data_IF_264816635624
#
_entry.id   IF_264816635624
#
_cell.length_a   1.000
_cell.length_b   1.000
_cell.length_c   1.000
_cell.angle_alpha   90.00
_cell.angle_beta   90.00
_cell.angle_gamma   90.00
#
_symmetry.space_group_name_H-M   'P 1'
#
loop_
_entity.id
_entity.type
_entity.pdbx_description
1 polymer ?
#
# COMPACT_ATOMS: atom_id res chain seq x y z
N UNK A 1 -14.68 -3.52 -12.05
CA UNK A 1 -13.73 -4.01 -11.91
C UNK A 1 -12.15 -2.80 -12.13
N UNK A 2 -11.54 -3.15 -11.10
CA UNK A 2 -10.79 -2.02 -11.17
C UNK A 2 -10.05 -1.98 -12.06
N UNK A 3 -9.65 -2.14 -13.13
CA UNK A 3 -9.23 -2.22 -14.29
C UNK A 3 -9.69 -2.20 -15.59
N UNK A 4 -11.25 -2.17 -15.22
CA UNK A 4 -12.03 -2.35 -16.53
C UNK A 4 -11.97 -3.93 -17.18
N UNK A 5 -12.24 -3.70 -18.27
CA UNK A 5 -12.55 -5.12 -19.31
C UNK A 5 -13.01 -4.82 -20.45
N UNK A 6 -12.89 -5.90 -21.18
CA UNK A 6 -12.96 -5.80 -23.34
C UNK A 6 -11.67 -4.54 -23.40
N UNK A 7 -12.00 -4.14 -24.65
CA UNK A 7 -11.57 -3.33 -25.11
C UNK A 7 -10.59 -2.08 -24.83
N UNK A 8 -11.34 -2.17 -23.80
CA UNK A 8 -10.67 -0.68 -22.80
C UNK A 8 -10.19 -1.22 -21.19
N UNK A 9 -9.62 -2.59 -21.66
CA UNK A 9 -9.21 -2.91 -20.15
C UNK A 9 -8.20 -2.72 -20.12
N UNK A 10 -7.58 -2.26 -19.14
CA UNK A 10 -6.19 -1.77 -18.15
C UNK A 10 -5.43 -2.80 -19.18
N UNK A 11 -4.02 -2.44 -20.01
CA UNK A 11 -3.00 -3.21 -20.27
C UNK A 11 -2.05 -2.97 -19.70
N UNK A 12 -1.66 -2.94 -18.01
CA UNK A 12 -1.28 -2.86 -17.50
C UNK A 12 -1.51 -3.77 -16.34
N UNK A 13 -2.69 -4.30 -15.88
CA UNK A 13 -3.28 -5.62 -15.02
C UNK A 13 -2.03 -6.54 -14.69
N UNK A 14 -1.09 -7.07 -15.06
CA UNK A 14 -0.83 -8.46 -14.78
C UNK A 14 0.62 -7.49 -14.13
N UNK A 15 1.04 -6.69 -14.38
CA UNK A 15 2.33 -5.95 -13.98
C UNK A 15 1.77 -5.07 -12.62
N UNK A 16 0.44 -4.16 -12.72
CA UNK A 16 -0.22 -4.02 -11.41
C UNK A 16 -0.09 -5.09 -10.23
N UNK A 17 -0.73 -6.24 -10.53
CA UNK A 17 -0.78 -7.03 -9.51
C UNK A 17 0.47 -7.49 -9.01
N UNK A 18 1.35 -8.31 -10.26
CA UNK A 18 2.60 -8.68 -9.81
C UNK A 18 3.49 -7.42 -8.75
N UNK A 19 3.73 -6.03 -9.10
CA UNK A 19 4.29 -5.26 -8.67
C UNK A 19 3.55 -5.04 -6.96
N UNK A 20 2.42 -4.79 -6.62
CA UNK A 20 1.00 -4.72 -5.71
C UNK A 20 1.82 -6.24 -4.79
N UNK A 21 1.17 -7.12 -5.38
CA UNK A 21 2.15 -8.08 -4.52
C UNK A 21 3.79 -8.41 -3.69
N UNK A 22 4.11 -8.16 -4.96
CA UNK A 22 5.64 -8.10 -4.55
C UNK A 22 5.63 -6.96 -3.60
N UNK A 23 5.46 -6.19 -3.53
CA UNK A 23 6.22 -4.77 -2.89
C UNK A 23 5.11 -4.36 -1.12
N UNK A 24 3.64 -5.18 -0.90
CA UNK A 24 2.98 -5.21 0.07
C UNK A 24 3.68 -6.75 0.87
N UNK A 25 4.01 -7.27 0.03
CA UNK A 25 4.72 -8.71 0.90
C UNK A 25 6.18 -8.18 1.68
N UNK A 26 7.13 -7.52 0.65
CA UNK A 26 8.14 -7.24 0.93
C UNK A 26 7.92 -6.22 2.09
N UNK A 27 7.49 -5.28 2.05
CA UNK A 27 6.73 -4.28 3.01
C UNK A 27 6.35 -5.17 4.30
N UNK A 28 5.49 -5.87 4.19
CA UNK A 28 5.14 -6.55 5.77
C UNK A 28 5.94 -7.32 6.24
N UNK A 29 6.75 -8.09 5.32
CA UNK A 29 8.10 -8.85 5.71
C UNK A 29 8.50 -8.41 6.50
N UNK A 30 9.37 -6.89 6.13
CA UNK A 30 10.30 -6.67 6.59
C UNK A 30 10.25 -5.33 7.83
N UNK A 31 8.57 -5.05 7.80
CA UNK A 31 8.25 -3.81 8.85
C UNK A 31 7.12 -4.60 9.49
N UNK A 32 7.22 -4.12 11.20
CA UNK A 32 5.77 -3.43 11.82
C UNK A 32 5.48 -2.53 11.43
N UNK A 33 3.70 -2.03 10.95
CA UNK A 33 3.48 -0.62 11.00
C UNK A 33 2.58 -0.24 11.99
N UNK A 34 2.41 0.41 12.60
CA UNK A 34 1.54 1.17 13.39
C UNK A 34 1.03 2.44 13.27
N UNK A 35 0.40 3.26 13.65
CA UNK A 35 -0.10 4.64 14.26
C UNK A 35 0.56 4.99 15.13
N UNK A 36 0.31 6.39 15.38
CA UNK A 36 0.77 7.16 16.32
C UNK A 36 -0.23 6.73 17.77
N UNK A 37 0.10 6.53 18.72
CA UNK A 37 -0.57 5.88 19.84
C UNK A 37 -1.72 4.98 19.35
N UNK A 38 -1.61 4.13 18.39
CA UNK A 38 -2.47 2.88 17.55
C UNK A 38 -3.92 3.67 17.70
N UNK A 39 -3.72 5.14 17.33
CA UNK A 39 -4.75 6.21 16.70
C UNK A 39 -5.69 5.33 15.52
N UNK A 40 -6.73 5.45 15.41
CA UNK A 40 -7.56 5.29 14.39
C UNK A 40 -7.34 5.59 12.75
N UNK A 41 -7.32 5.29 11.77
CA UNK A 41 -6.92 5.69 10.52
C UNK A 41 -8.21 6.23 9.91
N UNK A 42 -8.32 7.75 9.82
CA UNK A 42 -9.30 8.34 8.85
C UNK A 42 -9.13 7.29 7.27
N UNK A 43 -10.16 6.86 6.77
CA UNK A 43 -10.20 6.23 5.38
C UNK A 43 -11.30 7.18 4.78
N UNK A 44 -11.78 8.69 5.49
CA UNK A 44 -12.17 9.54 4.14
C UNK A 44 -11.59 9.70 3.17
N UNK A 45 -12.26 9.16 2.06
CA UNK A 45 -11.67 9.82 0.30
C UNK A 45 -12.03 11.17 0.06
N UNK A 46 -11.13 11.23 -0.52
CA UNK A 46 -11.04 13.18 -1.91
C UNK A 46 -11.67 12.19 -3.08
N UNK A 47 -12.09 13.22 -3.72
CA UNK A 47 -12.89 13.13 -4.68
C UNK A 47 -12.04 13.39 -6.17
N UNK A 48 -12.04 12.22 -6.73
CA UNK A 48 -11.07 12.11 -8.10
C UNK A 48 -11.24 10.47 -8.97
N UNK A 49 -10.46 10.90 -9.89
CA UNK A 49 -10.28 9.16 -10.57
C UNK A 49 -10.37 7.82 -9.64
N UNK A 50 -9.00 8.32 -8.64
CA UNK A 50 -8.33 7.24 -7.84
C UNK A 50 -8.53 7.27 -6.12
N UNK A 51 -8.88 6.69 -5.68
CA UNK A 51 -9.08 6.34 -4.30
C UNK A 51 -8.05 6.61 -3.18
N UNK A 52 -8.10 7.86 -3.14
CA UNK A 52 -7.05 8.74 -2.03
C UNK A 52 -7.78 8.77 -1.27
N UNK A 53 -7.08 8.79 0.17
CA UNK A 53 -7.33 9.47 1.37
C UNK A 53 -7.32 11.46 1.47
N UNK A 54 -8.62 11.68 1.62
CA UNK A 54 -8.47 13.44 1.95
C UNK A 54 -7.61 13.97 3.49
N UNK A 55 -7.29 12.83 4.05
CA UNK A 55 -6.46 13.41 5.10
C UNK A 55 -4.79 12.13 4.96
N UNK A 56 -3.78 13.03 4.46
CA UNK A 56 -2.59 12.22 4.59
C UNK A 56 -2.17 10.65 5.74
N UNK A 57 -1.67 9.55 5.47
CA UNK A 57 -1.27 8.39 6.43
C UNK A 57 -0.52 8.69 6.66
N UNK A 58 -0.33 8.85 8.14
CA UNK A 58 0.57 8.87 9.29
C UNK A 58 0.92 7.56 9.54
N UNK A 59 2.30 7.05 9.56
CA UNK A 59 2.49 5.79 9.93
C UNK A 59 3.46 5.48 10.96
N UNK A 60 4.24 4.96 11.97
CA UNK A 60 5.74 4.38 12.54
C UNK A 60 6.01 3.34 11.67
N UNK A 61 7.09 2.95 10.93
CA UNK A 61 7.52 1.99 10.64
C UNK A 61 8.93 1.28 11.41
N UNK A 62 8.71 0.22 11.69
CA UNK A 62 9.93 -0.63 12.80
C UNK A 62 10.38 -1.84 11.94
N UNK A 63 12.15 -1.76 11.94
CA UNK A 63 12.50 -3.29 10.89
C UNK A 63 11.58 -4.24 12.24
N UNK A 64 11.37 -5.64 11.58
CA UNK A 64 11.31 -6.69 12.35
C UNK A 64 12.29 -8.15 12.18
N UNK A 65 13.57 -7.75 11.55
CA UNK A 65 14.48 -8.06 11.36
C UNK A 65 15.61 -7.64 11.95
N UNK A 66 16.91 -8.36 12.69
CA UNK A 66 17.97 -7.75 13.22
C UNK A 66 18.82 -6.40 12.09
N UNK A 67 19.06 -5.56 12.64
CA UNK A 67 19.98 -4.60 11.68
C UNK A 67 20.43 -4.94 10.68
N UNK A 68 21.56 -6.25 11.15
CA UNK A 68 22.56 -6.63 9.74
C UNK A 68 22.64 -7.43 9.10
N UNK A 69 20.86 -7.73 8.98
CA UNK A 69 20.28 -7.97 8.01
C UNK A 69 20.03 -7.53 6.67
N UNK A 70 20.36 -6.25 6.87
CA UNK A 70 20.12 -5.16 5.65
C UNK A 70 21.36 -4.66 5.41
N UNK A 71 22.61 -4.54 6.00
CA UNK A 71 24.00 -4.40 5.50
C UNK A 71 24.14 -5.07 4.23
#
# INVERSE_FOLDING_TARGET
MPFGSGRRACPGISFALQMTLLTLASFLHSFDVTTRGNAPVDMTGSVGFTNMKLTPLDVLVKPRLSPHLYE
#
